data_IF_046479259438
#
_entry.id   IF_046479259438
#
_cell.length_a   1.000
_cell.length_b   1.000
_cell.length_c   1.000
_cell.angle_alpha   90.00
_cell.angle_beta   90.00
_cell.angle_gamma   90.00
#
_symmetry.space_group_name_H-M   'P 1'
#
loop_
_entity.id
_entity.type
_entity.pdbx_description
1 polymer ?
#
# COMPACT_ATOMS: atom_id res chain seq x y z
N UNK A 1 13.43 -15.02 -9.89
CA UNK A 1 13.62 -13.89 -8.95
C UNK A 1 12.13 -13.22 -8.45
N UNK A 2 11.93 -12.92 -7.11
CA UNK A 2 10.31 -12.73 -6.61
C UNK A 2 10.27 -11.37 -6.95
N UNK A 3 10.66 -11.05 -6.97
CA UNK A 3 10.48 -9.30 -7.11
C UNK A 3 10.11 -9.00 -8.42
N UNK A 4 11.21 -9.36 -9.19
CA UNK A 4 10.83 -9.60 -10.64
C UNK A 4 9.37 -9.63 -10.98
N UNK A 5 9.01 -10.96 -10.43
CA UNK A 5 7.55 -11.19 -11.11
C UNK A 5 6.75 -10.29 -10.51
N UNK A 6 6.69 -9.61 -9.21
CA UNK A 6 5.48 -9.00 -8.63
C UNK A 6 6.05 -7.96 -9.60
N UNK A 7 7.07 -6.66 -9.84
CA UNK A 7 6.80 -6.05 -10.45
C UNK A 7 6.22 -6.23 -11.78
N UNK A 8 6.59 -7.48 -12.94
CA UNK A 8 5.82 -7.53 -14.22
C UNK A 8 3.84 -7.33 -13.61
N UNK A 9 3.91 -7.99 -12.27
CA UNK A 9 2.60 -8.01 -12.47
C UNK A 9 1.77 -6.87 -12.06
N UNK A 10 2.65 -5.77 -10.73
CA UNK A 10 2.57 -4.42 -10.70
C UNK A 10 1.99 -3.86 -12.22
N UNK A 11 2.85 -3.55 -12.83
CA UNK A 11 2.64 -3.05 -14.63
C UNK A 11 1.33 -3.00 -14.80
N UNK A 12 0.84 -4.14 -14.74
CA UNK A 12 -1.00 -4.05 -15.44
C UNK A 12 -1.81 -3.83 -14.31
N UNK A 13 -1.32 -4.02 -12.85
CA UNK A 13 -2.51 -3.53 -11.70
C UNK A 13 -2.46 -1.52 -11.50
N UNK A 14 -3.51 -1.16 -11.98
CA UNK A 14 -3.81 0.36 -11.90
C UNK A 14 -3.79 0.62 -10.50
N UNK A 15 -3.84 -0.30 -9.59
CA UNK A 15 -4.09 0.23 -8.33
C UNK A 15 -2.29 -0.36 -7.41
N UNK A 16 -1.55 -0.43 -8.51
CA UNK A 16 -0.62 -1.01 -7.53
C UNK A 16 0.19 0.02 -7.81
N UNK A 17 1.13 0.95 -6.78
CA UNK A 17 2.43 1.92 -7.08
C UNK A 17 3.08 1.88 -8.57
N UNK A 18 3.80 0.88 -8.61
CA UNK A 18 4.43 0.37 -9.80
C UNK A 18 3.53 0.68 -11.05
N UNK A 19 2.40 0.90 -10.98
CA UNK A 19 1.37 0.97 -12.25
C UNK A 19 2.34 1.97 -13.49
N UNK A 20 2.30 0.95 -14.59
CA UNK A 20 3.54 1.39 -15.94
C UNK A 20 4.37 1.29 -15.46
N UNK A 21 5.32 1.06 -14.32
CA UNK A 21 6.61 1.07 -14.36
C UNK A 21 7.48 -0.03 -14.32
N UNK A 22 8.23 -0.14 -15.99
CA UNK A 22 8.82 -1.67 -16.18
C UNK A 22 9.86 -1.25 -15.05
N UNK A 23 10.56 -2.59 -14.51
CA UNK A 23 11.45 -2.94 -13.55
C UNK A 23 12.10 -4.16 -14.47
N UNK A 24 13.41 -3.49 -14.81
CA UNK A 24 14.14 -4.97 -15.22
C UNK A 24 14.80 -5.67 -14.31
N UNK A 25 15.08 -7.02 -14.46
CA UNK A 25 16.06 -7.34 -13.97
C UNK A 25 17.48 -7.00 -13.32
N UNK A 26 18.19 -6.46 -14.16
CA UNK A 26 18.90 -5.37 -14.08
C UNK A 26 19.15 -4.47 -12.93
N UNK A 27 17.89 -3.97 -12.79
CA UNK A 27 17.64 -2.60 -11.78
C UNK A 27 17.71 -2.98 -10.50
N UNK A 28 17.38 -4.26 -10.40
CA UNK A 28 16.24 -5.08 -9.38
C UNK A 28 17.99 -5.45 -8.72
N UNK A 29 19.24 -5.96 -9.11
CA UNK A 29 20.26 -6.88 -8.55
C UNK A 29 21.16 -5.42 -9.10
N UNK A 30 21.41 -4.38 -9.68
CA UNK A 30 22.16 -2.81 -9.63
C UNK A 30 21.25 -2.00 -8.17
N UNK A 31 20.13 -2.39 -7.51
CA UNK A 31 19.54 -1.55 -6.29
C UNK A 31 20.47 -1.79 -5.30
N UNK A 32 20.53 -0.45 -4.53
CA UNK A 32 20.96 -0.64 -3.34
C UNK A 32 20.62 -1.91 -2.35
N UNK A 33 21.56 -2.52 -1.57
CA UNK A 33 22.01 -3.34 -0.67
C UNK A 33 21.03 -2.84 0.82
N UNK A 34 20.29 -3.39 1.28
CA UNK A 34 19.39 -2.85 2.31
C UNK A 34 19.82 -3.40 3.65
N UNK A 35 20.08 -4.99 3.13
CA UNK A 35 20.24 -5.71 4.52
C UNK A 35 20.92 -7.13 4.11
N UNK A 36 22.15 -7.21 3.52
CA UNK A 36 22.88 -8.04 2.73
C UNK A 36 22.06 -9.26 2.94
N UNK A 37 21.76 -10.47 2.02
CA UNK A 37 21.49 -10.24 0.98
C UNK A 37 20.20 -9.49 0.30
N UNK A 38 19.49 -8.93 0.82
CA UNK A 38 18.25 -8.15 0.35
C UNK A 38 18.49 -6.72 -0.40
N UNK A 39 18.29 -6.25 -1.22
CA UNK A 39 18.51 -5.03 -2.29
C UNK A 39 16.92 -4.59 -1.64
N UNK A 40 16.68 -3.29 -2.66
CA UNK A 40 15.54 -2.12 -2.09
C UNK A 40 14.64 -2.78 -2.89
N UNK A 41 14.71 -3.31 -4.06
CA UNK A 41 13.18 -4.00 -4.46
C UNK A 41 12.89 -5.33 -4.15
N UNK A 42 13.43 -5.33 -2.73
CA UNK A 42 13.18 -7.14 -2.65
C UNK A 42 12.48 -6.46 -1.35
N UNK A 43 12.34 -5.46 -1.12
CA UNK A 43 11.62 -4.52 -0.10
C UNK A 43 10.18 -4.39 -0.04
N UNK A 44 8.98 -4.49 0.60
CA UNK A 44 7.70 -4.16 0.74
C UNK A 44 7.63 -1.87 0.63
N UNK A 45 6.66 -1.90 -0.30
CA UNK A 45 6.83 -0.08 -0.43
C UNK A 45 6.12 0.18 0.92
N UNK A 46 6.19 1.10 1.72
CA UNK A 46 5.27 1.70 2.62
C UNK A 46 3.79 2.07 1.23
N UNK A 47 2.55 1.96 1.94
CA UNK A 47 1.57 2.69 1.66
C UNK A 47 0.63 3.00 2.41
N UNK A 48 0.33 3.62 2.45
CA UNK A 48 -1.19 4.20 2.93
C UNK A 48 -2.49 3.68 2.01
N UNK A 49 -3.39 2.54 2.77
CA UNK A 49 -4.51 2.19 2.08
C UNK A 49 -5.48 1.30 3.10
N UNK A 50 -6.57 0.93 2.86
CA UNK A 50 -7.56 0.47 3.46
C UNK A 50 -8.67 -0.34 2.50
N UNK A 51 -8.89 -2.17 2.22
CA UNK A 51 -9.64 -2.48 1.90
C UNK A 51 -10.58 -3.09 3.31
N UNK A 52 -11.94 -3.18 3.05
CA UNK A 52 -12.99 -4.69 3.48
C UNK A 52 -13.65 -4.94 2.76
N UNK A 53 -13.99 -6.29 3.49
CA UNK A 53 -14.94 -7.24 2.16
C UNK A 53 -16.01 -7.99 3.29
N UNK A 54 -16.66 -8.05 2.60
CA UNK A 54 -18.12 -8.79 3.35
C UNK A 54 -18.64 -9.98 3.10
N UNK A 55 -18.72 -10.98 3.75
CA UNK A 55 -18.39 -12.58 3.69
C UNK A 55 -19.52 -13.09 3.99
N UNK A 56 -20.36 -13.12 3.08
CA UNK A 56 -21.84 -14.42 3.20
C UNK A 56 -22.02 -15.61 2.56
N UNK A 57 -22.43 -16.99 3.58
CA UNK A 57 -22.65 -17.99 2.48
C UNK A 57 -23.60 -17.75 1.32
N UNK A 58 -24.66 -17.32 1.88
CA UNK A 58 -25.67 -17.29 0.64
C UNK A 58 -25.87 -15.54 0.66
N UNK A 59 -26.43 -14.66 -0.87
CA UNK A 59 -26.50 -13.61 -1.06
C UNK A 59 -27.20 -12.85 -0.38
N UNK A 60 -27.16 -11.66 0.45
CA UNK A 60 -28.17 -11.06 1.34
C UNK A 60 -28.56 -9.71 0.93
N UNK A 61 -29.37 -9.12 1.44
CA UNK A 61 -29.77 -7.86 1.09
C UNK A 61 -29.05 -6.70 1.58
N UNK A 62 -27.94 -7.19 2.34
CA UNK A 62 -26.80 -6.08 3.34
C UNK A 62 -26.69 -5.04 1.96
N UNK A 63 -26.20 -4.07 2.33
CA UNK A 63 -26.17 -2.55 1.44
C UNK A 63 -24.74 -2.16 2.48
N UNK A 64 -23.74 -1.37 1.18
CA UNK A 64 -22.84 -0.77 1.99
C UNK A 64 -23.22 0.80 1.93
N UNK A 65 -23.68 1.52 3.08
CA UNK A 65 -24.29 2.67 3.22
C UNK A 65 -23.27 3.88 3.02
N UNK A 66 -22.15 3.78 2.99
CA UNK A 66 -20.93 4.63 3.20
C UNK A 66 -19.61 4.04 2.99
N UNK A 67 -18.07 4.25 2.67
CA UNK A 67 -17.19 4.16 3.14
C UNK A 67 -16.62 5.13 3.23
N UNK A 68 -15.39 5.53 4.34
CA UNK A 68 -14.35 6.60 4.07
C UNK A 68 -12.95 6.20 4.95
N UNK A 69 -11.88 6.68 4.30
CA UNK A 69 -10.68 6.47 4.82
C UNK A 69 -10.24 7.45 5.67
N UNK A 70 -9.44 7.37 6.69
CA UNK A 70 -8.47 8.37 7.05
C UNK A 70 -7.34 7.57 7.79
N UNK A 71 -6.11 8.79 6.77
CA UNK A 71 -5.24 8.37 6.74
C UNK A 71 -4.30 9.19 7.74
N UNK A 72 -3.22 9.57 8.78
CA UNK A 72 -2.11 10.53 9.00
C UNK A 72 -1.49 11.22 7.92
N UNK A 73 -1.29 12.70 7.75
CA UNK A 73 -0.45 13.56 6.74
C UNK A 73 0.47 13.10 6.92
N UNK A 74 1.53 12.46 7.64
CA UNK A 74 2.95 12.43 7.98
C UNK A 74 2.94 10.87 7.71
N UNK A 75 4.34 10.04 6.74
CA UNK A 75 4.67 9.43 6.84
C UNK A 75 4.97 8.55 8.38
N UNK A 76 4.73 7.44 8.41
CA UNK A 76 4.96 6.66 9.83
C UNK A 76 6.28 7.08 10.31
N UNK A 77 7.57 7.44 9.40
CA UNK A 77 8.85 7.58 9.91
C UNK A 77 9.07 8.82 9.74
N UNK A 78 8.51 9.82 9.72
CA UNK A 78 8.25 11.30 10.09
C UNK A 78 7.73 11.95 11.25
N UNK A 79 6.77 10.45 11.80
CA UNK A 79 6.11 11.11 12.75
C UNK A 79 6.36 11.51 14.11
N UNK A 80 6.56 12.19 15.05
CA UNK A 80 6.75 12.39 16.18
C UNK A 80 7.03 11.55 17.48
N UNK A 81 5.72 11.20 17.18
CA UNK A 81 5.25 9.89 18.41
C UNK A 81 4.61 9.07 17.36
N UNK A 82 5.49 7.63 17.75
CA UNK A 82 5.59 6.43 16.86
C UNK A 82 3.96 5.64 17.46
N UNK A 83 3.93 6.04 18.64
CA UNK A 83 2.61 5.91 19.79
C UNK A 83 1.18 6.20 19.61
N UNK A 84 1.31 7.45 19.09
CA UNK A 84 -0.18 8.44 19.16
C UNK A 84 -0.67 8.66 17.69
N UNK A 85 -1.60 8.32 17.39
CA UNK A 85 -2.46 8.82 15.98
C UNK A 85 -3.06 10.42 16.37
N UNK A 86 -2.63 11.04 15.69
CA UNK A 86 -3.12 12.46 15.92
C UNK A 86 -4.37 12.71 15.19
N UNK A 87 -5.32 13.20 16.20
CA UNK A 87 -6.51 12.98 15.92
C UNK A 87 -7.12 13.74 15.03
N UNK A 88 -6.91 14.21 13.75
CA UNK A 88 -7.89 15.36 13.18
C UNK A 88 -9.39 14.60 12.36
N UNK A 89 -10.01 14.95 12.94
CA UNK A 89 -11.57 15.02 12.67
C UNK A 89 -12.74 16.17 12.16
N UNK A 90 -12.32 16.77 11.28
CA UNK A 90 -13.18 17.68 10.91
C UNK A 90 -14.23 17.23 10.04
N UNK A 91 -15.16 16.86 10.38
CA UNK A 91 -16.46 16.14 9.82
C UNK A 91 -17.29 17.52 9.76
N UNK A 92 -17.73 18.16 8.39
CA UNK A 92 -18.15 19.36 7.39
C UNK A 92 -19.00 18.19 7.07
N UNK A 93 -20.63 17.96 7.24
CA UNK A 93 -21.53 17.74 6.57
C UNK A 93 -21.87 18.63 5.50
N UNK A 94 -22.63 18.22 4.66
CA UNK A 94 -23.53 19.39 3.82
C UNK A 94 -24.94 18.60 3.72
#
# INVERSE_FOLDING_TARGET
MVAYKNHQNAYFNPKARFYKKNVSLEDIKNSPVVASPLRLFDCSLSVNGAAAAIITKDKTDIEIVGSSLFVDRLSTFESEDMTAFLKFMSLSSR
#
